data_IF_411251836012
#
_entry.id   IF_411251836012
#
_cell.length_a   1.000
_cell.length_b   1.000
_cell.length_c   1.000
_cell.angle_alpha   90.00
_cell.angle_beta   90.00
_cell.angle_gamma   90.00
#
_symmetry.space_group_name_H-M   'P 1'
#
loop_
_entity.id
_entity.type
_entity.pdbx_description
1 polymer ?
#
# COMPACT_ATOMS: atom_id res chain seq x y z
N UNK A 1 -64.86 8.94 -23.73
CA UNK A 1 -63.98 9.67 -24.09
C UNK A 1 -62.79 9.41 -22.85
N UNK A 2 -61.63 8.60 -23.45
CA UNK A 2 -60.62 7.88 -22.60
C UNK A 2 -59.33 9.09 -22.71
N UNK A 3 -59.15 9.41 -21.39
CA UNK A 3 -57.94 10.03 -21.31
C UNK A 3 -56.37 9.60 -22.02
N UNK A 4 -55.35 10.16 -22.13
CA UNK A 4 -54.31 9.34 -22.92
C UNK A 4 -53.09 9.94 -21.51
N UNK A 5 -53.20 8.20 -21.98
CA UNK A 5 -51.45 7.80 -20.80
C UNK A 5 -50.50 8.51 -21.06
N UNK A 6 -49.81 9.20 -19.76
CA UNK A 6 -48.62 9.84 -20.16
C UNK A 6 -47.42 9.58 -20.54
N UNK A 7 -46.47 9.36 -21.32
CA UNK A 7 -45.79 8.92 -22.07
C UNK A 7 -44.47 9.40 -21.18
N UNK A 8 -43.61 8.11 -20.50
CA UNK A 8 -42.01 8.75 -19.42
C UNK A 8 -41.59 9.50 -20.45
N UNK A 9 -41.14 10.60 -19.55
CA UNK A 9 -40.17 11.54 -19.94
C UNK A 9 -39.12 10.83 -19.88
N UNK A 10 -38.17 11.29 -21.84
CA UNK A 10 -37.03 10.63 -22.25
C UNK A 10 -35.64 10.70 -21.18
N UNK A 11 -34.88 10.38 -20.81
CA UNK A 11 -33.93 10.38 -20.01
C UNK A 11 -33.23 11.97 -20.36
N UNK A 12 -32.32 12.81 -19.66
CA UNK A 12 -31.32 13.63 -20.68
C UNK A 12 -30.48 12.88 -21.00
N UNK A 13 -30.45 13.47 -22.40
CA UNK A 13 -29.01 12.88 -23.01
C UNK A 13 -27.85 13.48 -22.14
N UNK A 14 -26.77 12.29 -22.36
CA UNK A 14 -25.91 12.82 -21.65
C UNK A 14 -24.56 13.25 -22.31
N UNK A 15 -24.59 14.83 -21.63
CA UNK A 15 -23.27 16.05 -21.69
C UNK A 15 -22.17 14.67 -22.69
N UNK A 16 -22.02 14.79 -24.32
CA UNK A 16 -20.89 14.35 -24.36
C UNK A 16 -19.59 15.23 -24.21
N UNK A 17 -18.46 14.39 -24.16
CA UNK A 17 -16.94 15.61 -24.28
C UNK A 17 -17.23 16.21 -25.56
N UNK A 18 -16.32 17.42 -25.34
CA UNK A 18 -15.82 18.01 -26.71
C UNK A 18 -14.68 17.00 -27.30
N UNK A 19 -15.20 16.25 -27.87
CA UNK A 19 -13.94 14.97 -28.43
C UNK A 19 -14.75 13.76 -28.02
N UNK A 20 -13.81 12.75 -28.50
CA UNK A 20 -13.80 11.25 -28.62
C UNK A 20 -13.22 10.79 -27.28
N UNK A 21 -12.23 11.23 -26.39
CA UNK A 21 -11.18 11.01 -25.37
C UNK A 21 -11.09 12.35 -24.58
N UNK A 22 -11.32 12.18 -22.77
CA UNK A 22 -11.03 13.23 -21.64
C UNK A 22 -9.36 13.56 -22.12
N UNK A 23 -9.32 15.22 -22.07
CA UNK A 23 -7.78 16.09 -22.42
C UNK A 23 -7.61 16.15 -21.49
N UNK A 24 -7.45 15.41 -19.84
CA UNK A 24 -6.88 15.84 -19.02
C UNK A 24 -7.09 15.49 -17.61
N UNK A 25 -6.06 14.95 -17.23
CA UNK A 25 -5.84 13.66 -15.62
C UNK A 25 -7.71 13.73 -15.25
N UNK A 26 -7.60 15.18 -14.43
CA UNK A 26 -8.52 15.32 -13.52
C UNK A 26 -10.30 14.78 -14.08
N UNK A 27 -10.62 14.92 -16.03
CA UNK A 27 -11.74 14.70 -16.53
C UNK A 27 -11.14 13.02 -16.73
N UNK A 28 -10.40 12.13 -16.49
CA UNK A 28 -10.16 10.78 -16.58
C UNK A 28 -10.68 9.91 -15.08
N UNK A 29 -10.84 10.34 -14.24
CA UNK A 29 -11.61 9.90 -12.95
C UNK A 29 -12.79 10.76 -12.40
N UNK A 30 -14.00 10.43 -13.17
CA UNK A 30 -15.40 10.69 -12.37
C UNK A 30 -15.35 9.71 -11.69
N UNK A 31 -15.12 9.06 -11.58
CA UNK A 31 -15.43 7.84 -9.94
C UNK A 31 -14.57 8.08 -9.11
N UNK A 32 -13.77 9.57 -8.89
CA UNK A 32 -13.52 10.07 -7.80
C UNK A 32 -14.89 10.91 -6.90
N UNK A 33 -15.89 10.84 -7.93
CA UNK A 33 -17.10 11.78 -7.32
C UNK A 33 -18.10 10.76 -6.98
N UNK A 34 -17.94 9.77 -5.99
CA UNK A 34 -18.84 8.98 -6.23
C UNK A 34 -20.70 8.93 -6.29
N UNK A 35 -20.59 10.35 -5.19
CA UNK A 35 -21.93 11.46 -4.92
C UNK A 35 -22.55 11.43 -6.71
N UNK A 36 -21.61 11.37 -7.77
CA UNK A 36 -22.30 12.03 -9.24
C UNK A 36 -22.22 10.94 -9.97
N UNK A 37 -21.96 9.42 -9.93
CA UNK A 37 -21.43 8.78 -10.78
C UNK A 37 -21.33 7.35 -10.43
N UNK A 38 -22.54 7.03 -9.35
CA UNK A 38 -22.61 5.12 -9.20
C UNK A 38 -22.37 4.41 -9.96
N UNK A 39 -23.22 4.41 -10.98
CA UNK A 39 -23.07 3.59 -12.12
C UNK A 39 -21.87 2.94 -12.74
N UNK A 40 -20.74 3.98 -12.62
CA UNK A 40 -19.21 4.40 -13.08
C UNK A 40 -18.84 3.50 -11.78
N UNK A 41 -19.00 3.24 -10.86
CA UNK A 41 -17.96 2.75 -10.07
C UNK A 41 -18.52 1.12 -9.90
N UNK A 42 -20.14 0.55 -9.77
CA UNK A 42 -20.68 -0.45 -9.56
C UNK A 42 -19.97 -0.84 -10.96
N UNK A 43 -19.95 -0.93 -12.36
CA UNK A 43 -19.20 -1.41 -13.77
C UNK A 43 -17.94 -1.24 -13.55
N UNK A 44 -16.99 -0.64 -12.76
CA UNK A 44 -15.31 -1.02 -12.56
C UNK A 44 -15.17 -2.27 -11.38
N UNK A 45 -15.98 -1.95 -10.67
CA UNK A 45 -16.11 -3.16 -8.88
C UNK A 45 -16.50 -4.64 -10.17
N UNK A 46 -18.07 -4.08 -10.58
CA UNK A 46 -18.01 -5.83 -11.55
C UNK A 46 -16.89 -6.58 -12.46
N UNK A 47 -16.39 -5.41 -12.49
CA UNK A 47 -14.40 -5.79 -13.52
C UNK A 47 -13.48 -6.49 -12.79
N UNK A 48 -13.88 -6.74 -11.53
CA UNK A 48 -12.62 -6.90 -10.61
C UNK A 48 -11.61 -5.82 -10.82
N UNK A 49 -11.91 -4.67 -10.77
CA UNK A 49 -11.05 -3.17 -10.85
C UNK A 49 -11.78 -2.84 -9.63
N UNK A 50 -10.40 -1.58 -8.95
CA UNK A 50 -10.64 -0.94 -8.15
C UNK A 50 -11.25 0.21 -7.93
N UNK A 51 -11.95 1.10 -8.25
CA UNK A 51 -12.53 2.34 -8.57
C UNK A 51 -11.41 3.41 -8.15
N UNK A 52 -11.67 4.09 -8.76
CA UNK A 52 -10.15 5.28 -8.53
C UNK A 52 -10.54 6.33 -7.40
N UNK A 53 -10.24 5.95 -6.14
CA UNK A 53 -10.45 7.05 -5.03
C UNK A 53 -11.91 5.68 -3.67
N UNK A 54 -11.63 4.39 -4.18
CA UNK A 54 -12.35 3.17 -3.27
C UNK A 54 -10.88 2.46 -3.08
N UNK A 55 -10.68 2.10 -2.22
CA UNK A 55 -9.94 0.59 -2.03
C UNK A 55 -10.96 -0.15 -1.30
N UNK A 56 -10.64 -1.70 -2.76
CA UNK A 56 -10.78 -2.87 -1.65
C UNK A 56 -9.96 -3.42 -1.35
N UNK A 57 -9.90 -3.96 0.16
CA UNK A 57 -8.77 -3.83 0.89
C UNK A 57 -8.59 -6.07 0.66
N UNK A 58 -7.26 -5.85 0.24
CA UNK A 58 -7.24 -7.45 0.09
C UNK A 58 -7.12 -8.36 1.01
N UNK A 59 -7.68 -9.64 1.01
CA UNK A 59 -8.03 -10.52 1.46
C UNK A 59 -8.51 -10.33 3.16
N UNK A 60 -9.49 -9.06 2.85
CA UNK A 60 -10.36 -8.49 4.25
C UNK A 60 -10.46 -9.67 5.16
N UNK A 61 -11.74 -10.82 4.66
CA UNK A 61 -11.99 -11.27 5.64
C UNK A 61 -11.66 -12.59 5.94
N UNK A 62 -10.28 -12.94 5.38
CA UNK A 62 -9.41 -13.76 5.71
C UNK A 62 -8.40 -13.30 6.87
N UNK A 63 -7.52 -11.76 6.63
CA UNK A 63 -7.04 -10.86 7.51
C UNK A 63 -8.05 -11.02 8.96
N UNK A 64 -9.30 -10.26 8.95
CA UNK A 64 -9.97 -10.44 10.14
C UNK A 64 -10.23 -11.52 11.23
N UNK A 65 -10.57 -12.80 9.92
CA UNK A 65 -10.91 -14.48 10.53
C UNK A 65 -9.28 -14.47 11.36
N UNK A 66 -8.46 -14.35 11.08
CA UNK A 66 -6.74 -14.62 11.50
C UNK A 66 -6.36 -13.79 13.06
N UNK A 67 -6.90 -12.80 12.53
CA UNK A 67 -6.26 -11.49 13.94
C UNK A 67 -7.65 -11.70 15.33
N UNK A 68 -8.21 -12.75 14.71
CA UNK A 68 -9.10 -13.25 16.63
C UNK A 68 -9.83 -11.95 16.96
N UNK A 69 -10.37 -11.33 16.80
CA UNK A 69 -10.70 -9.83 16.85
C UNK A 69 -12.26 -10.25 17.98
N UNK A 70 -12.38 -8.92 18.85
CA UNK A 70 -13.39 -9.08 19.82
C UNK A 70 -13.61 -7.76 20.71
N UNK A 71 -14.50 -7.48 20.77
CA UNK A 71 -15.07 -6.45 21.77
C UNK A 71 -14.13 -6.42 22.97
N UNK A 72 -13.02 -5.07 22.90
CA UNK A 72 -12.34 -4.88 24.36
C UNK A 72 -11.11 -4.82 23.81
N UNK A 73 -10.60 -5.68 22.56
CA UNK A 73 -9.18 -6.07 22.08
C UNK A 73 -8.73 -4.93 21.78
N UNK A 74 -7.13 -4.25 22.59
CA UNK A 74 -6.92 -3.30 22.17
C UNK A 74 -4.97 -3.84 20.83
N UNK A 75 -5.73 -3.13 19.68
CA UNK A 75 -4.29 -3.70 18.77
C UNK A 75 -4.00 -2.19 17.87
N UNK A 76 -2.89 -2.94 16.94
CA UNK A 76 -2.46 -2.13 15.83
C UNK A 76 -2.25 -2.23 14.67
N UNK A 77 -2.64 -1.18 13.84
CA UNK A 77 -2.93 -1.22 12.34
C UNK A 77 -1.27 -0.73 11.85
N UNK A 78 -0.30 -1.15 11.62
CA UNK A 78 0.76 -0.71 11.04
C UNK A 78 0.77 -0.16 9.95
N UNK A 79 -0.48 -0.11 9.42
CA UNK A 79 0.41 0.24 7.80
C UNK A 79 -1.96 0.76 7.72
N UNK A 80 -2.14 2.12 8.09
CA UNK A 80 -3.25 2.89 8.10
C UNK A 80 -3.76 2.84 6.77
N UNK A 81 -3.00 3.41 5.79
CA UNK A 81 -3.24 3.49 4.57
C UNK A 81 -4.58 3.85 4.44
N UNK A 82 -5.61 3.70 3.62
CA UNK A 82 -6.54 4.40 3.42
C UNK A 82 -7.56 4.29 4.65
N UNK A 83 -7.63 3.27 5.63
CA UNK A 83 -7.84 3.04 6.60
C UNK A 83 -9.59 1.35 6.75
N UNK A 84 -9.19 0.89 5.29
CA UNK A 84 -10.76 0.01 5.07
C UNK A 84 -10.42 -1.13 5.62
N UNK A 85 -9.23 -1.90 6.07
CA UNK A 85 -9.24 -2.96 7.39
C UNK A 85 -9.45 -2.22 8.73
N UNK A 86 -8.92 -1.05 9.14
CA UNK A 86 -8.97 -0.53 10.17
C UNK A 86 -10.65 -0.42 10.23
N UNK A 87 -11.12 0.64 9.30
CA UNK A 87 -13.05 0.30 9.89
C UNK A 87 -13.16 -1.14 10.30
N UNK A 88 -13.09 -2.06 9.18
CA UNK A 88 -13.83 -3.31 9.68
C UNK A 88 -12.98 -3.96 11.03
N UNK A 89 -11.64 -3.34 11.45
CA UNK A 89 -11.46 -3.61 12.77
C UNK A 89 -12.14 -3.24 13.73
N UNK A 90 -12.25 -1.86 13.64
CA UNK A 90 -13.02 -1.32 14.75
C UNK A 90 -14.37 -1.29 15.08
N UNK A 91 -15.20 -2.22 13.72
CA UNK A 91 -16.37 -2.64 13.63
C UNK A 91 -16.42 -3.72 14.67
N UNK A 92 -15.19 -4.36 14.76
CA UNK A 92 -15.51 -6.01 15.59
C UNK A 92 -15.03 -5.63 17.20
N UNK A 93 -14.25 -4.94 17.40
CA UNK A 93 -13.38 -4.31 18.48
C UNK A 93 -14.63 -3.29 19.71
N UNK A 94 -15.27 -2.73 18.91
CA UNK A 94 -16.04 -1.89 19.76
C UNK A 94 -16.68 -2.17 20.46
N UNK A 95 -17.59 -1.24 21.32
CA UNK A 95 -17.97 -0.33 22.07
C UNK A 95 -16.19 0.18 22.95
N UNK A 96 -15.65 -1.18 23.45
CA UNK A 96 -14.39 -0.88 24.67
C UNK A 96 -13.00 -0.77 24.11
N UNK A 97 -13.06 -1.60 22.71
CA UNK A 97 -11.65 -1.75 22.22
C UNK A 97 -11.08 -0.58 21.88
N UNK A 98 -10.33 -0.51 21.52
CA UNK A 98 -8.81 0.64 20.72
C UNK A 98 -7.71 0.14 19.72
N UNK A 99 -8.05 0.83 18.65
CA UNK A 99 -6.98 0.34 17.89
C UNK A 99 -5.87 1.70 17.56
N UNK A 100 -4.67 1.48 17.36
CA UNK A 100 -3.47 2.70 16.83
C UNK A 100 -3.39 2.48 15.32
N UNK A 101 -3.51 2.90 14.60
CA UNK A 101 -2.51 3.38 13.33
C UNK A 101 -1.69 4.02 13.33
N UNK A 102 -0.61 3.90 11.94
CA UNK A 102 0.64 3.65 11.96
C UNK A 102 0.63 4.25 10.40
N UNK A 103 0.95 5.26 10.28
CA UNK A 103 1.71 5.45 8.91
C UNK A 103 2.79 6.38 8.76
N UNK A 104 3.57 6.36 7.56
CA UNK A 104 4.40 7.51 7.71
C UNK A 104 3.57 8.66 6.29
N UNK A 105 2.72 8.49 5.74
CA UNK A 105 2.18 9.31 4.73
C UNK A 105 1.48 10.29 5.60
N UNK A 106 2.29 11.77 5.52
CA UNK A 106 1.74 12.85 5.66
C UNK A 106 0.46 13.64 5.04
N UNK A 107 0.37 13.04 3.41
CA UNK A 107 -0.79 13.27 2.63
C UNK A 107 -2.02 12.74 3.04
N UNK A 108 -1.79 11.15 3.25
CA UNK A 108 -2.77 10.59 3.19
C UNK A 108 -3.69 10.03 4.80
N UNK A 109 -2.99 10.32 5.43
CA UNK A 109 -3.03 9.99 7.02
C UNK A 109 -3.91 10.87 7.49
N UNK A 110 -3.99 12.51 7.12
CA UNK A 110 -4.84 12.91 7.56
C UNK A 110 -6.30 12.69 7.40
N UNK A 111 -6.55 12.34 5.89
CA UNK A 111 -7.47 12.17 5.25
C UNK A 111 -8.60 11.08 5.19
N UNK A 112 -7.66 9.93 6.63
CA UNK A 112 -8.44 8.87 6.42
C UNK A 112 -8.53 8.68 8.24
N UNK A 113 -7.57 9.22 8.86
CA UNK A 113 -7.87 9.83 10.32
C UNK A 113 -9.32 10.74 9.96
N UNK A 114 -9.83 11.79 9.13
CA UNK A 114 -10.81 12.92 9.15
C UNK A 114 -12.14 11.55 8.99
N UNK A 115 -11.94 10.69 7.89
CA UNK A 115 -12.68 9.46 7.55
C UNK A 115 -13.59 8.57 8.55
N UNK A 116 -12.21 8.35 9.52
CA UNK A 116 -12.99 7.40 10.51
C UNK A 116 -13.22 8.18 11.61
N UNK A 117 -13.07 9.68 11.52
CA UNK A 117 -13.72 10.46 12.43
C UNK A 117 -15.40 11.05 12.01
N UNK A 118 -15.50 10.65 11.19
CA UNK A 118 -16.93 11.18 10.23
C UNK A 118 -17.78 10.09 10.48
N UNK A 119 -16.60 8.23 10.82
CA UNK A 119 -17.71 7.45 10.73
C UNK A 119 -17.96 7.04 12.80
N UNK A 120 -18.24 7.90 13.54
CA UNK A 120 -18.08 8.49 14.81
C UNK A 120 -17.17 8.03 15.67
N UNK A 121 -15.60 7.26 15.39
CA UNK A 121 -14.67 6.79 15.76
C UNK A 121 -14.09 8.00 16.99
N UNK A 122 -14.39 8.17 18.09
CA UNK A 122 -13.62 9.14 18.77
C UNK A 122 -11.91 8.92 18.61
N UNK A 123 -11.50 9.39 19.38
CA UNK A 123 -9.58 9.79 19.64
C UNK A 123 -9.32 8.66 20.62
N UNK A 124 -10.64 8.53 21.90
CA UNK A 124 -10.43 7.20 22.79
C UNK A 124 -10.20 5.76 22.00
N UNK A 125 -11.02 5.75 21.16
CA UNK A 125 -11.63 4.69 20.27
C UNK A 125 -10.34 4.09 19.28
N UNK A 126 -9.78 4.93 18.36
CA UNK A 126 -9.07 5.32 17.61
C UNK A 126 -8.03 6.73 17.48
N UNK A 127 -6.46 5.84 17.57
CA UNK A 127 -5.63 7.16 17.84
C UNK A 127 -4.72 6.67 16.49
N UNK A 128 -4.14 7.74 15.82
CA UNK A 128 -3.24 7.62 14.55
C UNK A 128 -1.81 8.10 14.71
N UNK A 129 -0.84 7.86 14.38
CA UNK A 129 0.60 8.36 14.90
C UNK A 129 1.23 7.97 13.56
N UNK A 130 1.99 9.21 13.03
CA UNK A 130 2.56 9.41 11.88
C UNK A 130 3.79 8.75 12.25
N UNK A 131 3.87 7.87 12.14
CA UNK A 131 5.28 7.11 12.37
C UNK A 131 5.60 5.91 11.40
N UNK A 132 6.87 5.29 11.19
CA UNK A 132 7.27 3.53 10.59
C UNK A 132 7.13 2.92 11.55
N UNK A 133 6.42 1.64 11.08
CA UNK A 133 6.16 0.27 12.22
C UNK A 133 7.32 0.16 12.69
N UNK A 134 8.20 0.24 12.70
CA UNK A 134 9.56 0.28 13.06
C UNK A 134 9.67 0.39 14.32
N UNK A 135 8.91 1.98 14.54
CA UNK A 135 8.69 2.36 15.71
C UNK A 135 7.36 2.03 16.57
N UNK A 136 7.44 0.65 16.38
CA UNK A 136 5.97 0.12 17.23
C UNK A 136 5.98 -0.25 19.06
N UNK A 137 7.46 -0.29 19.42
CA UNK A 137 7.69 -0.49 21.03
C UNK A 137 7.63 0.77 21.16
N UNK A 138 7.52 1.87 20.67
CA UNK A 138 8.13 3.33 21.38
C UNK A 138 6.63 4.14 20.88
N UNK A 139 5.72 3.26 19.76
CA UNK A 139 4.35 3.95 19.90
C UNK A 139 3.66 3.17 21.29
N UNK A 140 3.67 1.86 21.58
CA UNK A 140 3.11 1.52 22.33
C UNK A 140 3.56 1.85 24.24
N UNK A 141 5.09 2.17 24.24
CA UNK A 141 4.75 3.03 25.44
C UNK A 141 4.61 4.50 25.09
N UNK A 142 4.53 4.87 24.34
CA UNK A 142 4.20 6.39 24.64
C UNK A 142 2.59 6.41 24.67
N UNK A 143 1.69 5.20 24.68
CA UNK A 143 0.59 5.24 25.24
C UNK A 143 0.34 4.62 26.02
N UNK A 144 1.41 4.10 26.81
CA UNK A 144 1.35 2.89 28.13
C UNK A 144 1.35 1.79 28.21
N UNK A 145 1.09 0.92 26.78
CA UNK A 145 0.79 -0.13 26.94
C UNK A 145 1.99 -1.08 26.62
N UNK A 146 1.84 -2.20 27.23
CA UNK A 146 2.88 -3.53 27.29
C UNK A 146 2.51 -4.49 26.71
N UNK A 147 1.63 -4.29 25.39
CA UNK A 147 1.93 -5.13 24.25
C UNK A 147 0.36 -4.91 24.03
N UNK A 148 -0.33 -5.66 22.92
CA UNK A 148 -1.20 -5.28 21.83
C UNK A 148 -1.91 -6.86 21.34
N UNK A 149 -3.05 -7.25 21.65
CA UNK A 149 -3.97 -8.07 21.38
C UNK A 149 -3.99 -8.57 20.10
N UNK A 150 -3.86 -8.16 18.90
CA UNK A 150 -3.17 -8.13 17.59
C UNK A 150 -2.42 -6.64 16.71
N UNK A 151 -1.73 -7.16 15.67
CA UNK A 151 -1.07 -6.72 15.30
C UNK A 151 -1.36 -7.24 13.53
N UNK A 152 -1.69 -5.94 12.81
CA UNK A 152 -2.06 -5.85 11.17
C UNK A 152 -0.57 -5.23 10.42
N UNK A 153 -0.47 -5.61 9.66
CA UNK A 153 0.73 -5.38 8.38
C UNK A 153 0.21 -5.50 7.12
N UNK A 154 -0.28 -4.54 6.26
CA UNK A 154 -0.35 -4.12 4.82
C UNK A 154 0.81 -3.72 4.30
N UNK A 155 1.73 -4.45 3.49
CA UNK A 155 2.83 -4.21 3.30
C UNK A 155 2.76 -3.54 2.34
N UNK A 156 3.92 -2.44 1.66
CA UNK A 156 3.68 -2.00 0.39
C UNK A 156 3.16 -0.70 0.20
N UNK A 157 2.76 -0.50 -0.55
CA UNK A 157 2.68 0.91 -1.30
C UNK A 157 1.02 0.50 -1.34
N UNK A 158 0.29 2.23 -0.85
CA UNK A 158 -1.33 2.52 -1.01
C UNK A 158 -1.81 2.79 -2.47
N UNK A 159 -2.78 2.20 -2.67
CA UNK A 159 -3.09 2.62 -4.03
C UNK A 159 -3.67 4.13 -4.33
N UNK A 160 -3.85 4.76 -3.14
CA UNK A 160 -2.91 6.24 -3.29
C UNK A 160 -2.26 6.74 -4.20
N UNK A 161 -1.04 6.05 -3.28
CA UNK A 161 0.57 6.31 -3.67
C UNK A 161 0.28 6.13 -5.28
N UNK A 162 0.22 5.31 -5.75
CA UNK A 162 0.36 4.26 -6.98
C UNK A 162 -0.47 5.14 -8.07
N UNK A 163 -1.48 5.55 -7.81
CA UNK A 163 -2.18 6.23 -8.60
C UNK A 163 -2.21 7.84 -8.91
N UNK A 164 -1.85 8.21 -7.57
CA UNK A 164 -1.05 9.74 -8.09
C UNK A 164 0.29 9.98 -8.36
N UNK A 165 0.17 10.34 -9.81
CA UNK A 165 1.40 10.70 -10.52
C UNK A 165 1.80 11.33 -10.23
N UNK A 166 1.89 12.59 -8.95
CA UNK A 166 2.70 13.51 -8.64
C UNK A 166 3.81 12.87 -7.73
N UNK A 167 3.43 11.83 -7.10
CA UNK A 167 3.83 10.98 -6.32
C UNK A 167 4.95 9.98 -6.83
N UNK A 168 5.21 9.67 -7.76
CA UNK A 168 6.08 8.77 -8.75
C UNK A 168 6.61 7.52 -8.58
N UNK A 169 5.52 6.81 -8.07
CA UNK A 169 5.30 5.33 -8.22
C UNK A 169 5.43 4.22 -9.53
N UNK A 170 4.55 4.78 -10.18
CA UNK A 170 3.92 4.44 -11.95
C UNK A 170 5.01 5.01 -12.95
N UNK A 171 5.45 4.06 -13.78
CA UNK A 171 5.57 4.42 -15.32
C UNK A 171 4.72 4.20 -16.26
N UNK A 172 3.50 4.26 -16.17
CA UNK A 172 2.45 4.54 -16.60
C UNK A 172 2.06 5.80 -17.45
N UNK A 173 2.42 6.55 -16.26
CA UNK A 173 1.90 7.85 -16.52
C UNK A 173 3.66 9.02 -16.12
N UNK A 174 3.47 10.27 -17.00
CA UNK A 174 4.62 11.37 -16.18
C UNK A 174 4.22 11.58 -14.84
N UNK A 175 5.39 11.57 -14.45
CA UNK A 175 5.23 12.28 -12.52
C UNK A 175 6.93 12.19 -12.15
N UNK A 176 7.26 13.46 -11.56
CA UNK A 176 8.92 13.28 -11.16
C UNK A 176 8.77 12.14 -10.02
N UNK A 177 10.04 11.84 -10.32
CA UNK A 177 10.93 10.73 -9.83
C UNK A 177 11.62 10.83 -8.15
N UNK A 178 9.69 10.65 -7.68
CA UNK A 178 9.80 10.64 -6.19
C UNK A 178 9.47 9.37 -5.37
N UNK A 179 8.88 8.81 -5.80
CA UNK A 179 8.90 7.69 -4.96
C UNK A 179 8.79 7.02 -3.12
N UNK A 180 9.14 8.03 -2.47
CA UNK A 180 9.20 8.18 -1.21
C UNK A 180 7.59 8.58 -0.64
N UNK A 181 6.89 7.40 0.09
CA UNK A 181 6.02 7.09 1.16
C UNK A 181 5.81 8.26 1.94
N UNK A 182 6.89 9.25 2.56
CA UNK A 182 6.87 10.44 3.38
C UNK A 182 7.89 11.24 2.13
N UNK A 183 7.17 12.38 1.49
CA UNK A 183 8.17 13.13 0.65
C UNK A 183 8.84 13.85 1.30
N UNK A 184 8.79 14.06 2.57
CA UNK A 184 9.37 15.29 3.43
C UNK A 184 10.58 14.73 4.10
N UNK A 185 10.72 13.56 4.16
CA UNK A 185 12.01 12.72 4.53
C UNK A 185 12.64 12.13 3.20
N UNK A 186 13.82 11.96 3.62
CA UNK A 186 15.09 11.30 2.67
C UNK A 186 14.85 11.70 0.94
N UNK A 187 16.14 11.17 0.65
CA UNK A 187 16.09 11.42 -0.99
C UNK A 187 15.10 10.84 -1.78
N UNK A 188 14.70 11.84 -2.77
CA UNK A 188 13.71 11.19 -4.08
C UNK A 188 14.56 9.64 -4.89
N UNK A 189 13.94 9.08 -5.55
CA UNK A 189 14.42 8.20 -6.25
C UNK A 189 15.53 8.46 -7.48
N UNK A 190 14.78 10.18 -7.82
CA UNK A 190 16.25 10.64 -8.29
C UNK A 190 17.28 11.44 -8.28
N UNK A 191 16.77 11.41 -7.21
CA UNK A 191 18.22 11.80 -6.05
C UNK A 191 18.85 10.60 -5.35
N UNK A 192 18.63 9.66 -4.85
CA UNK A 192 19.15 8.61 -5.09
C UNK A 192 19.63 7.91 -6.39
N UNK A 193 19.17 7.78 -7.03
CA UNK A 193 19.87 7.26 -8.13
C UNK A 193 21.01 7.88 -8.96
N UNK A 194 20.77 9.36 -8.64
CA UNK A 194 22.27 10.18 -9.22
C UNK A 194 23.37 10.17 -8.08
N UNK A 195 23.08 9.20 -6.86
CA UNK A 195 24.10 9.34 -5.79
C UNK A 195 24.45 7.97 -5.79
N UNK A 196 24.08 7.23 -5.72
CA UNK A 196 24.12 5.93 -5.90
C UNK A 196 25.06 5.28 -6.56
N UNK A 197 26.12 4.36 -6.23
CA UNK A 197 27.31 3.35 -7.05
C UNK A 197 26.60 2.49 -8.03
N UNK A 198 27.32 1.87 -8.56
CA UNK A 198 27.19 1.02 -9.42
C UNK A 198 27.05 0.08 -8.43
N UNK A 199 27.71 -0.64 -7.02
CA UNK A 199 28.16 -1.99 -6.37
C UNK A 199 26.72 -1.66 -5.83
N UNK A 200 26.20 -0.54 -5.15
CA UNK A 200 24.99 -0.36 -4.23
C UNK A 200 23.71 -0.82 -4.59
N UNK A 201 23.76 -0.10 -6.17
CA UNK A 201 22.56 -0.68 -7.03
C UNK A 201 22.32 -2.14 -7.82
N UNK A 202 23.44 -2.78 -7.65
CA UNK A 202 23.60 -3.90 -8.66
C UNK A 202 22.64 -4.59 -7.29
N UNK A 203 23.21 -4.33 -5.94
CA UNK A 203 22.46 -5.12 -4.32
C UNK A 203 21.19 -4.36 -4.18
N UNK A 204 20.49 -3.50 -4.34
CA UNK A 204 19.01 -3.40 -4.25
C UNK A 204 18.12 -4.12 -5.18
N UNK A 205 18.73 -4.03 -6.61
CA UNK A 205 18.15 -4.59 -7.68
C UNK A 205 17.97 -6.11 -7.28
N UNK A 206 19.56 -7.08 -6.73
CA UNK A 206 19.35 -8.34 -6.90
C UNK A 206 18.56 -8.16 -5.24
N UNK A 207 18.55 -7.31 -4.42
CA UNK A 207 17.38 -7.93 -3.26
C UNK A 207 16.37 -7.53 -2.71
N UNK A 208 16.32 -6.25 -3.39
CA UNK A 208 14.44 -5.94 -3.43
C UNK A 208 14.08 -6.45 -4.45
N UNK A 209 14.24 -6.85 -5.37
CA UNK A 209 13.35 -7.37 -6.19
C UNK A 209 13.88 -8.97 -7.34
N UNK A 210 14.84 -9.43 -7.20
CA UNK A 210 15.25 -10.72 -7.36
C UNK A 210 15.38 -10.24 -9.04
N UNK A 211 16.09 -9.12 -9.61
CA UNK A 211 16.52 -8.95 -11.10
C UNK A 211 17.65 -9.26 -11.73
N UNK A 212 17.45 -10.71 -12.46
CA UNK A 212 18.14 -10.92 -13.48
C UNK A 212 19.34 -10.27 -13.93
N UNK A 213 19.38 -9.27 -14.54
CA UNK A 213 20.60 -8.18 -14.91
C UNK A 213 20.52 -7.08 -14.31
N UNK A 214 20.73 -7.12 -12.83
CA UNK A 214 21.04 -6.06 -11.92
C UNK A 214 22.44 -5.84 -12.12
N UNK A 215 23.48 -6.32 -12.72
CA UNK A 215 25.24 -6.01 -12.77
C UNK A 215 24.75 -4.80 -14.47
N UNK A 216 24.06 -5.20 -15.51
CA UNK A 216 24.22 -4.37 -16.47
C UNK A 216 23.04 -3.04 -16.04
N UNK A 217 22.09 -3.21 -15.54
CA UNK A 217 21.60 -2.17 -14.71
C UNK A 217 22.14 -1.21 -14.05
N UNK A 218 22.95 -1.32 -13.21
CA UNK A 218 23.56 -1.30 -12.40
C UNK A 218 24.39 0.13 -13.00
N UNK A 219 24.96 -0.37 -13.73
CA UNK A 219 26.01 0.66 -14.84
C UNK A 219 25.43 1.33 -15.52
N UNK A 220 24.29 1.08 -16.39
CA UNK A 220 23.67 1.84 -16.86
C UNK A 220 23.05 3.67 -16.00
N UNK A 221 22.68 2.79 -14.72
CA UNK A 221 21.62 3.42 -14.36
C UNK A 221 22.59 4.45 -13.11
N UNK A 222 23.39 3.43 -12.43
CA UNK A 222 23.60 4.38 -11.05
C UNK A 222 24.44 6.08 -11.18
N UNK A 223 24.48 6.84 -10.67
CA UNK A 223 24.99 8.08 -10.54
C UNK A 223 24.37 9.18 -12.54
N UNK A 224 22.88 8.37 -12.50
CA UNK A 224 22.02 9.00 -13.11
C UNK A 224 21.26 9.88 -12.62
N UNK A 225 20.88 11.09 -12.80
CA UNK A 225 19.71 12.33 -12.80
C UNK A 225 18.60 11.67 -13.69
N UNK A 226 17.20 11.40 -13.83
CA UNK A 226 16.43 11.04 -14.52
C UNK A 226 15.14 11.94 -14.11
N UNK A 227 14.59 13.12 -15.56
CA UNK A 227 13.87 13.84 -15.00
C UNK A 227 12.15 13.89 -14.55
N UNK A 228 12.13 12.24 -14.54
CA UNK A 228 10.71 11.73 -14.39
C UNK A 228 10.58 10.22 -14.73
N UNK A 229 9.27 9.54 -14.20
CA UNK A 229 9.21 8.00 -14.36
C UNK A 229 9.49 7.71 -15.60
N UNK A 230 8.93 8.27 -16.72
CA UNK A 230 9.19 8.23 -18.07
C UNK A 230 10.82 7.95 -18.42
N UNK A 231 11.00 8.79 -17.86
CA UNK A 231 12.68 8.84 -18.44
C UNK A 231 13.58 7.89 -18.03
N UNK A 232 12.95 7.16 -16.72
CA UNK A 232 13.28 6.10 -15.99
C UNK A 232 13.40 4.55 -16.81
N UNK A 233 12.00 4.54 -17.73
CA UNK A 233 10.96 3.77 -17.58
C UNK A 233 12.02 3.80 -19.48
N UNK A 234 12.34 4.69 -19.83
CA UNK A 234 13.03 4.73 -20.93
C UNK A 234 14.09 4.12 -21.24
N UNK A 235 14.67 4.57 -20.25
CA UNK A 235 16.64 4.16 -20.24
C UNK A 235 16.51 3.03 -19.78
N UNK A 236 15.35 2.21 -19.38
CA UNK A 236 15.38 0.82 -19.33
C UNK A 236 15.16 -0.29 -20.48
N UNK A 237 13.82 0.40 -20.83
CA UNK A 237 13.70 0.18 -22.54
C UNK A 237 14.75 -0.11 -23.41
N UNK A 238 15.59 1.04 -23.53
CA UNK A 238 16.83 1.00 -23.94
C UNK A 238 17.77 0.16 -24.06
N UNK A 239 17.94 -0.09 -22.87
CA UNK A 239 18.98 -1.15 -21.92
C UNK A 239 18.87 -2.46 -21.88
N UNK A 240 17.09 -3.14 -22.01
CA UNK A 240 17.26 -4.25 -21.98
C UNK A 240 16.33 -4.64 -23.13
N UNK A 241 15.62 -3.97 -24.55
CA UNK A 241 14.80 -4.05 -25.35
C UNK A 241 15.24 -4.93 -26.61
N UNK A 242 16.61 -5.31 -26.72
CA UNK A 242 16.54 -6.15 -27.16
C UNK A 242 16.33 -8.02 -26.20
N UNK A 243 15.94 -8.04 -25.28
CA UNK A 243 15.51 -9.48 -24.85
C UNK A 243 13.76 -9.72 -24.57
N UNK A 244 12.71 -8.68 -25.51
CA UNK A 244 11.67 -8.80 -26.06
C UNK A 244 10.73 -8.26 -25.13
N UNK A 245 9.72 -7.77 -24.82
CA UNK A 245 8.27 -6.65 -24.51
C UNK A 245 8.34 -7.48 -22.99
N UNK A 246 7.99 -8.66 -23.19
CA UNK A 246 7.62 -9.20 -21.69
C UNK A 246 9.11 -9.24 -20.64
N UNK A 247 9.95 -9.33 -21.48
CA UNK A 247 11.59 -9.35 -20.28
C UNK A 247 11.75 -7.66 -19.99
N UNK A 248 10.90 -6.57 -20.92
CA UNK A 248 10.84 -5.01 -20.74
C UNK A 248 10.31 -5.07 -19.42
N UNK A 249 8.75 -5.25 -19.99
CA UNK A 249 7.68 -5.32 -18.33
C UNK A 249 8.05 -5.68 -16.84
N UNK A 250 8.13 -6.96 -17.36
CA UNK A 250 8.94 -7.56 -16.03
C UNK A 250 10.21 -6.88 -15.04
N UNK A 251 11.67 -6.08 -16.20
CA UNK A 251 12.42 -5.01 -15.61
C UNK A 251 11.83 -4.25 -15.33
N UNK A 252 10.85 -3.14 -15.78
CA UNK A 252 9.91 -2.00 -15.34
C UNK A 252 9.82 -2.12 -14.09
N UNK A 253 9.05 -3.10 -13.52
CA UNK A 253 8.08 -3.27 -12.24
C UNK A 253 9.55 -3.67 -11.30
N UNK A 254 10.51 -4.49 -11.42
CA UNK A 254 11.83 -4.95 -10.68
C UNK A 254 12.37 -3.77 -10.62
N UNK A 255 12.31 -2.78 -11.39
CA UNK A 255 13.56 -1.71 -10.87
C UNK A 255 12.47 -0.53 -10.17
N UNK A 256 11.63 -0.19 -10.43
CA UNK A 256 10.67 0.31 -9.54
C UNK A 256 10.43 0.29 -8.49
N UNK A 257 10.25 -1.42 -7.92
CA UNK A 257 10.18 -1.83 -6.57
C UNK A 257 11.43 -2.06 -6.46
N UNK A 258 12.55 -2.30 -6.93
CA UNK A 258 13.80 -2.40 -5.94
C UNK A 258 14.07 -0.66 -5.40
N UNK A 259 13.88 0.01 -6.76
CA UNK A 259 14.27 1.61 -6.35
C UNK A 259 13.45 2.19 -4.97
N UNK A 260 12.37 1.68 -4.70
CA UNK A 260 11.39 2.25 -3.81
C UNK A 260 11.53 1.98 -2.92
N UNK A 261 11.76 0.04 -2.65
CA UNK A 261 12.28 -0.28 -1.22
C UNK A 261 13.50 0.23 -1.04
N UNK A 262 14.40 0.53 -1.74
CA UNK A 262 15.74 1.40 -1.18
C UNK A 262 15.40 2.88 -0.90
N UNK A 263 14.74 3.46 -1.54
CA UNK A 263 14.52 4.88 -1.06
C UNK A 263 13.56 5.26 0.15
N UNK A 264 12.89 3.79 0.69
CA UNK A 264 11.76 3.78 1.58
C UNK A 264 12.59 3.15 2.88
N UNK A 265 13.61 2.47 2.84
CA UNK A 265 14.44 1.53 3.66
C UNK A 265 13.11 0.44 4.11
N UNK A 266 12.62 -0.17 3.19
CA UNK A 266 11.18 -0.94 3.48
C UNK A 266 11.51 -2.41 4.19
N UNK A 267 12.71 -2.59 3.73
CA UNK A 267 13.18 -3.88 4.41
C UNK A 267 13.72 -3.84 6.13
N UNK A 268 14.61 -2.83 6.00
CA UNK A 268 15.62 -2.70 7.37
C UNK A 268 13.93 -2.22 7.97
N UNK A 269 12.80 -1.35 7.68
CA UNK A 269 11.67 -1.26 8.90
C UNK A 269 11.01 -2.32 8.97
N UNK A 270 10.79 -3.60 7.70
CA UNK A 270 10.04 -4.78 8.57
C UNK A 270 10.91 -5.60 9.23
N UNK A 271 12.02 -5.46 9.09
CA UNK A 271 13.43 -6.62 9.90
C UNK A 271 13.12 -5.55 11.27
N UNK A 272 12.82 -4.45 11.42
CA UNK A 272 13.37 -3.78 12.74
C UNK A 272 11.63 -4.54 13.53
N UNK A 273 10.45 -4.32 12.78
CA UNK A 273 9.10 -4.40 13.44
C UNK A 273 8.91 -6.24 13.42
N UNK A 274 9.52 -6.86 12.82
CA UNK A 274 9.66 -8.44 12.93
C UNK A 274 10.47 -8.85 14.22
N UNK A 275 11.59 -8.13 14.32
CA UNK A 275 12.32 -8.12 15.75
C UNK A 275 11.23 -7.94 17.07
N UNK A 276 11.18 -6.69 16.76
CA UNK A 276 10.36 -6.31 18.10
C UNK A 276 8.90 -6.81 18.34
N UNK A 277 8.02 -7.63 17.51
CA UNK A 277 6.36 -8.13 17.52
C UNK A 277 6.67 -9.12 18.81
N UNK A 278 7.68 -9.92 18.64
CA UNK A 278 7.29 -10.90 20.40
C UNK A 278 7.08 -9.87 21.52
N UNK A 279 7.79 -8.88 22.13
CA UNK A 279 7.69 -8.29 22.78
C UNK A 279 6.62 -7.05 22.54
N UNK A 280 6.01 -7.02 21.56
CA UNK A 280 4.73 -6.19 21.70
C UNK A 280 3.61 -6.74 21.68
N UNK A 281 3.43 -8.35 21.38
CA UNK A 281 2.35 -8.32 21.61
C UNK A 281 1.81 -8.99 22.62
N UNK A 282 0.99 -9.28 23.69
CA UNK A 282 0.11 -9.85 24.95
C UNK A 282 0.47 -11.47 24.89
N UNK A 283 -0.01 -11.86 25.85
CA UNK A 283 0.22 -13.62 25.81
C UNK A 283 -0.94 -13.59 25.29
N UNK A 284 -1.26 -14.89 23.79
CA UNK A 284 -2.03 -15.10 23.10
C UNK A 284 -2.40 -14.31 21.59
N UNK A 285 -1.83 -12.76 21.81
CA UNK A 285 -2.44 -12.19 20.92
C UNK A 285 -1.83 -12.61 19.62
N UNK A 286 -2.20 -11.91 18.55
CA UNK A 286 -1.92 -12.23 16.87
C UNK A 286 -1.39 -11.63 16.07
N UNK A 287 -0.65 -11.57 15.20
CA UNK A 287 -0.12 -10.92 13.99
C UNK A 287 -0.68 -11.42 12.57
N UNK A 288 -0.97 -10.31 12.02
CA UNK A 288 -1.22 -10.60 10.65
C UNK A 288 -0.66 -9.76 9.40
N UNK A 289 0.30 -10.68 8.42
CA UNK A 289 1.32 -9.75 7.97
C UNK A 289 0.29 -9.93 6.24
N UNK A 290 0.32 -9.23 5.76
CA UNK A 290 0.06 -9.30 3.74
C UNK A 290 0.96 -8.63 3.26
N UNK A 291 1.48 -9.41 2.33
CA UNK A 291 2.87 -9.23 1.87
C UNK A 291 2.43 -9.54 0.15
N UNK A 292 3.11 -8.31 -0.68
CA UNK A 292 2.89 -8.42 -2.12
C UNK A 292 4.03 -8.88 -3.09
N UNK A 293 5.17 -9.22 -2.42
CA UNK A 293 6.58 -9.93 -3.34
C UNK A 293 6.87 -10.60 -2.41
N UNK A 294 8.10 -11.47 -2.84
CA UNK A 294 8.72 -12.60 -2.38
C UNK A 294 10.02 -12.39 -1.43
N UNK A 295 10.31 -10.79 -1.73
CA UNK A 295 11.17 -10.56 -0.31
C UNK A 295 10.64 -9.81 0.97
N UNK A 296 9.37 -9.30 1.53
CA UNK A 296 9.02 -9.22 1.89
C UNK A 296 7.92 -10.46 2.87
N UNK A 297 7.61 -11.71 1.91
CA UNK A 297 6.87 -12.97 2.44
C UNK A 297 8.39 -13.79 2.90
N UNK A 298 9.11 -13.56 2.32
CA UNK A 298 10.72 -14.40 2.59
C UNK A 298 11.06 -13.81 4.14
N UNK A 299 10.27 -13.01 4.35
CA UNK A 299 11.42 -12.08 5.95
C UNK A 299 10.35 -12.41 6.91
N UNK A 300 9.06 -12.28 6.48
CA UNK A 300 8.01 -12.22 7.37
C UNK A 300 7.97 -13.76 7.81
N UNK A 301 7.65 -14.61 6.78
CA UNK A 301 8.16 -16.77 7.21
C UNK A 301 9.17 -16.45 7.83
N UNK A 302 10.66 -16.27 7.73
CA UNK A 302 11.66 -16.40 8.09
C UNK A 302 11.04 -16.47 9.80
N UNK A 303 11.11 -15.15 10.29
CA UNK A 303 10.67 -14.61 11.23
C UNK A 303 9.70 -14.80 12.13
N UNK A 304 8.88 -15.44 11.61
CA UNK A 304 7.89 -16.24 12.56
C UNK A 304 8.10 -18.15 12.67
N UNK A 305 8.75 -18.52 11.79
CA UNK A 305 9.43 -19.69 11.64
C UNK A 305 10.41 -19.66 12.91
N UNK A 306 11.19 -18.63 13.29
CA UNK A 306 12.38 -18.81 14.12
C UNK A 306 11.47 -18.28 15.16
N UNK A 307 10.61 -17.47 15.91
CA UNK A 307 9.65 -17.46 16.89
C UNK A 307 8.90 -18.79 17.25
N UNK A 308 8.38 -19.35 16.16
CA UNK A 308 7.95 -21.28 16.58
C UNK A 308 8.93 -21.73 16.57
N UNK A 309 9.90 -22.11 16.47
CA UNK A 309 11.20 -22.47 16.74
C UNK A 309 11.40 -22.31 18.33
N UNK A 310 11.70 -21.24 18.49
CA UNK A 310 12.19 -20.79 19.90
C UNK A 310 11.30 -20.93 21.02
N UNK A 311 9.77 -21.11 20.50
CA UNK A 311 8.81 -21.18 21.61
C UNK A 311 8.14 -20.01 21.82
N UNK A 312 8.41 -19.09 21.39
CA UNK A 312 7.92 -17.39 21.14
C UNK A 312 6.40 -17.17 20.53
N UNK A 313 6.43 -18.21 19.75
CA UNK A 313 5.06 -18.02 18.98
C UNK A 313 4.60 -19.78 19.00
N UNK A 314 3.27 -20.06 19.31
CA UNK A 314 2.78 -21.22 19.82
C UNK A 314 2.22 -21.88 18.29
N UNK A 315 1.78 -20.78 17.38
CA UNK A 315 1.68 -21.05 16.23
C UNK A 315 2.14 -20.31 15.06
N UNK A 316 2.16 -20.62 13.72
CA UNK A 316 2.31 -19.58 12.61
C UNK A 316 1.29 -20.68 11.31
N UNK A 317 0.99 -19.48 10.47
CA UNK A 317 0.29 -20.23 9.08
C UNK A 317 1.41 -21.20 8.75
N UNK A 318 0.74 -22.72 8.13
CA UNK A 318 1.31 -23.30 7.82
C UNK A 318 1.51 -23.58 5.86
N UNK A 319 0.17 -22.76 5.64
CA UNK A 319 0.30 -22.37 3.60
C UNK A 319 0.35 -20.71 3.82
N UNK A 320 0.37 -20.24 2.62
CA UNK A 320 0.23 -19.13 2.29
C UNK A 320 -1.40 -19.05 2.33
N UNK A 321 -2.38 -17.87 2.78
CA UNK A 321 -3.55 -17.68 2.10
C UNK A 321 -3.20 -16.39 0.80
N UNK A 322 -3.59 -17.00 -0.30
CA UNK A 322 -3.47 -16.22 -1.07
C UNK A 322 -5.08 -15.74 -1.56
N UNK A 323 -5.46 -14.67 -2.52
CA UNK A 323 -6.48 -14.09 -2.57
C UNK A 323 -7.06 -15.19 -3.67
N UNK A 324 -8.99 -15.33 -3.77
CA UNK A 324 -9.50 -15.91 -4.70
C UNK A 324 -9.26 -15.94 -6.49
N UNK A 325 -9.01 -16.46 -7.34
CA UNK A 325 -8.82 -15.85 -8.40
C UNK A 325 -9.24 -15.34 -9.37
#
# INVERSE_FOLDING_TARGET
MSEPDPSPARPPRRPRYSGSNPRRFEQKYKERDVERYPETVAKVIAGGKTPAGTHLPVLMEECLAALGLRDGCIGVDATLGYGGHAARILERITPTGKLLGMDLDPVEMPKTVARLRAMGYAETVFAAQRCNYAGLAKLLAEYGLNGVDFLFADLGCSSMQLDDPARGFSFKTAGPLDMRMNPNRGLSAADWLAKVTPAKLEIALHEHADEPRAAELALALAGRRFADTLALATALRDSVGRHGEEVVDLTLRRVFQAVRIAVNEEFTALDGLLRVLPDCLKPGGRAVFLTFHSGEDRRVKKALQAGRRSGLFASISEDIITASP
#
